data_IF_007892810792
#
_entry.id   IF_007892810792
#
_cell.length_a   1.000
_cell.length_b   1.000
_cell.length_c   1.000
_cell.angle_alpha   90.00
_cell.angle_beta   90.00
_cell.angle_gamma   90.00
#
_symmetry.space_group_name_H-M   'P 1'
#
loop_
_entity.id
_entity.type
_entity.pdbx_description
1 polymer ?
#
# COMPACT_ATOMS: atom_id res chain seq x y z
N UNK A 1 -55.49 5.82 12.75
CA UNK A 1 -54.23 5.53 13.96
C UNK A 1 -53.42 4.27 13.29
N UNK A 2 -53.69 3.82 12.82
CA UNK A 2 -52.43 2.54 12.38
C UNK A 2 -51.80 3.20 11.04
N UNK A 3 -52.37 4.18 9.92
CA UNK A 3 -51.40 4.67 9.01
C UNK A 3 -50.36 5.99 9.75
N UNK A 4 -50.68 6.11 10.30
CA UNK A 4 -49.65 7.38 11.41
C UNK A 4 -48.93 6.41 11.48
N UNK A 5 -49.05 5.53 12.69
CA UNK A 5 -48.10 4.37 13.38
C UNK A 5 -47.18 4.04 12.16
N UNK A 6 -47.44 3.71 11.16
CA UNK A 6 -46.95 2.50 10.02
C UNK A 6 -45.86 4.18 9.43
N UNK A 7 -46.73 5.22 9.39
CA UNK A 7 -45.94 6.43 8.53
C UNK A 7 -44.16 6.57 10.00
N UNK A 8 -44.87 6.53 11.03
CA UNK A 8 -43.86 6.43 11.88
C UNK A 8 -42.51 6.06 11.95
N UNK A 9 -42.86 5.00 11.90
CA UNK A 9 -41.45 3.43 11.60
C UNK A 9 -40.83 3.68 10.92
N UNK A 10 -41.81 4.16 9.84
CA UNK A 10 -40.75 3.80 8.31
C UNK A 10 -39.74 5.26 8.71
N UNK A 11 -40.22 6.65 9.33
CA UNK A 11 -39.31 7.77 9.20
C UNK A 11 -38.11 7.16 10.47
N UNK A 12 -38.60 6.70 11.30
CA UNK A 12 -37.49 6.05 12.71
C UNK A 12 -36.51 5.38 11.50
N UNK A 13 -37.11 4.37 11.08
CA UNK A 13 -36.08 3.61 10.31
C UNK A 13 -35.41 3.95 9.33
N UNK A 14 -35.94 4.90 8.67
CA UNK A 14 -34.87 5.92 7.88
C UNK A 14 -33.92 6.55 8.57
N UNK A 15 -34.53 7.18 9.27
CA UNK A 15 -33.34 7.96 10.72
C UNK A 15 -32.16 7.44 11.45
N UNK A 16 -32.78 5.56 11.78
CA UNK A 16 -32.08 5.32 12.31
C UNK A 16 -30.44 4.76 11.10
N UNK A 17 -31.11 4.61 9.97
CA UNK A 17 -30.05 4.26 8.91
C UNK A 17 -29.23 5.13 8.34
N UNK A 18 -29.82 6.45 8.34
CA UNK A 18 -28.98 7.85 8.06
C UNK A 18 -28.32 8.17 8.99
N UNK A 19 -28.50 7.81 10.69
CA UNK A 19 -27.44 7.88 11.19
C UNK A 19 -26.64 6.98 11.62
N UNK A 20 -26.43 5.94 11.16
CA UNK A 20 -25.44 4.87 11.25
C UNK A 20 -24.26 5.59 10.61
N UNK A 21 -25.63 5.88 8.95
CA UNK A 21 -24.57 6.03 7.81
C UNK A 21 -23.47 7.46 8.23
N UNK A 22 -23.95 8.23 9.00
CA UNK A 22 -23.13 9.40 9.34
C UNK A 22 -22.45 8.59 10.60
N UNK A 23 -22.45 8.08 11.10
CA UNK A 23 -21.42 7.39 12.33
C UNK A 23 -20.16 6.72 11.40
N UNK A 24 -20.64 6.14 10.57
CA UNK A 24 -19.22 5.40 9.86
C UNK A 24 -18.54 6.41 9.38
N UNK A 25 -19.10 7.22 8.25
CA UNK A 25 -18.81 8.31 7.93
C UNK A 25 -17.39 9.03 8.53
N UNK A 26 -18.50 9.42 9.93
CA UNK A 26 -17.48 10.18 11.06
C UNK A 26 -16.58 9.35 11.74
N UNK A 27 -16.39 7.92 12.00
CA UNK A 27 -15.32 6.99 11.98
C UNK A 27 -14.19 6.89 11.46
N UNK A 28 -14.51 6.56 9.77
CA UNK A 28 -13.14 6.93 8.98
C UNK A 28 -12.64 8.32 9.27
N UNK A 29 -13.28 9.16 9.18
CA UNK A 29 -12.22 10.70 9.77
C UNK A 29 -11.72 10.56 10.98
N UNK A 30 -12.42 10.23 11.87
CA UNK A 30 -11.60 10.24 13.05
C UNK A 30 -10.56 8.76 12.68
N UNK A 31 -10.21 7.56 11.86
CA UNK A 31 -9.39 6.92 11.57
C UNK A 31 -8.22 7.47 10.79
N UNK A 32 -8.65 8.16 9.59
CA UNK A 32 -7.65 8.73 9.05
C UNK A 32 -6.67 10.01 9.60
N UNK A 33 -7.76 10.76 11.00
CA UNK A 33 -6.77 11.60 11.93
C UNK A 33 -5.48 10.86 12.65
N UNK A 34 -5.82 9.57 12.88
CA UNK A 34 -4.74 8.93 13.76
C UNK A 34 -3.53 8.09 13.11
N UNK A 35 -4.05 8.33 11.30
CA UNK A 35 -2.74 7.78 11.04
C UNK A 35 -2.12 9.06 9.93
N UNK A 36 -2.52 10.09 10.55
CA UNK A 36 -1.22 11.22 10.03
C UNK A 36 -0.34 11.40 10.56
N UNK A 37 0.64 11.69 10.90
CA UNK A 37 1.45 12.43 11.64
C UNK A 37 1.21 13.56 12.12
N UNK A 38 1.98 13.33 13.70
CA UNK A 38 1.24 14.25 14.45
C UNK A 38 2.24 16.12 14.17
N UNK A 39 2.94 16.45 13.26
CA UNK A 39 3.02 17.46 12.98
C UNK A 39 2.15 17.93 12.17
N UNK A 40 1.15 17.41 11.56
CA UNK A 40 -0.34 17.08 10.46
C UNK A 40 -1.26 17.86 11.05
N UNK A 41 -1.36 17.71 12.53
CA UNK A 41 -2.50 17.63 13.22
C UNK A 41 -2.21 18.27 14.20
N UNK A 42 -2.70 19.88 14.52
CA UNK A 42 -2.42 20.67 16.21
C UNK A 42 -2.98 19.69 16.95
N UNK A 43 -2.45 18.88 17.73
CA UNK A 43 -3.02 18.38 18.97
C UNK A 43 -4.08 18.67 20.12
N UNK A 44 -3.57 20.14 20.33
CA UNK A 44 -3.99 21.07 21.02
C UNK A 44 -5.27 21.26 20.83
N UNK A 45 -6.16 20.84 19.48
CA UNK A 45 -7.29 21.38 19.25
C UNK A 45 -8.13 20.07 18.54
N UNK A 46 -9.45 19.84 18.69
CA UNK A 46 -10.02 18.92 18.52
C UNK A 46 -9.83 19.05 16.57
N UNK A 47 -9.40 18.32 15.74
CA UNK A 47 -9.49 18.66 14.42
C UNK A 47 -10.14 18.66 13.60
N UNK A 48 -10.83 19.68 12.71
CA UNK A 48 -10.94 19.76 11.79
C UNK A 48 -11.30 18.57 11.05
N UNK A 49 -12.57 18.35 10.87
CA UNK A 49 -12.80 17.08 9.57
C UNK A 49 -12.56 17.46 8.37
N UNK A 50 -12.45 18.74 8.09
CA UNK A 50 -11.46 19.21 6.28
C UNK A 50 -10.45 19.56 6.18
N UNK A 51 -9.64 19.49 7.63
CA UNK A 51 -7.90 19.65 7.61
C UNK A 51 -7.81 18.25 7.47
N UNK A 52 -8.09 17.30 8.46
CA UNK A 52 -8.35 15.81 8.52
C UNK A 52 -7.90 15.30 6.99
N UNK A 53 -9.27 15.59 6.25
CA UNK A 53 -9.48 14.87 4.81
C UNK A 53 -8.11 15.96 3.74
N UNK A 54 -7.62 16.85 4.06
CA UNK A 54 -7.07 17.39 3.21
C UNK A 54 -5.62 16.97 3.40
N UNK A 55 -5.38 16.68 4.46
CA UNK A 55 -4.00 16.28 5.32
C UNK A 55 -3.87 15.02 4.81
N UNK A 56 -4.77 14.34 5.00
CA UNK A 56 -4.85 12.86 4.92
C UNK A 56 -4.21 12.41 3.05
N UNK A 57 -5.11 13.37 2.30
CA UNK A 57 -4.42 13.40 0.51
C UNK A 57 -3.12 13.76 0.18
N UNK A 58 -2.87 15.09 1.13
CA UNK A 58 -1.09 14.92 1.19
C UNK A 58 -0.39 14.38 1.44
N UNK A 59 -0.91 13.41 2.73
CA UNK A 59 -0.09 12.36 3.21
C UNK A 59 0.35 11.53 2.59
N UNK A 60 -0.88 11.01 1.53
CA UNK A 60 -1.00 9.47 0.33
C UNK A 60 -0.42 10.22 -0.31
N UNK A 61 -0.02 11.37 -0.88
CA UNK A 61 0.74 11.77 -2.42
C UNK A 61 2.33 11.52 -1.67
N UNK A 62 2.52 12.12 -0.86
CA UNK A 62 3.72 12.46 -0.17
C UNK A 62 4.47 10.41 0.31
N UNK A 63 3.77 10.00 0.52
CA UNK A 63 3.97 8.22 1.01
C UNK A 63 3.88 7.61 -0.59
N UNK A 64 3.33 7.86 -1.54
CA UNK A 64 3.89 7.48 -2.89
C UNK A 64 4.83 7.53 -3.40
N UNK A 65 5.42 9.25 -3.38
CA UNK A 65 6.48 10.10 -3.48
C UNK A 65 7.77 8.84 -3.34
N UNK A 66 7.41 8.62 -1.77
CA UNK A 66 8.60 8.54 -0.62
C UNK A 66 9.08 6.65 -1.18
N UNK A 67 7.83 5.96 -1.53
CA UNK A 67 7.88 4.74 -1.94
C UNK A 67 8.75 4.52 -3.19
N UNK A 68 8.64 5.47 -4.42
CA UNK A 68 8.82 5.23 -5.53
C UNK A 68 10.38 6.12 -5.13
N UNK A 69 10.87 6.90 -4.69
CA UNK A 69 12.29 7.29 -4.02
C UNK A 69 12.87 5.74 -3.37
N UNK A 70 12.45 5.52 -2.89
CA UNK A 70 12.63 4.02 -1.84
C UNK A 70 12.92 3.28 -3.12
N UNK A 71 12.14 2.72 -3.95
CA UNK A 71 12.43 1.84 -5.11
C UNK A 71 13.41 2.16 -5.75
N UNK A 72 13.37 3.90 -6.08
CA UNK A 72 14.77 3.75 -7.14
C UNK A 72 16.10 3.88 -6.14
N UNK A 73 16.23 3.78 -5.37
CA UNK A 73 17.46 3.74 -4.37
C UNK A 73 17.65 2.27 -4.17
N UNK A 74 16.54 1.48 -3.59
CA UNK A 74 17.24 0.23 -3.55
C UNK A 74 17.33 -0.48 -4.76
N UNK A 75 16.85 -0.45 -6.00
CA UNK A 75 17.44 -0.66 -7.66
C UNK A 75 19.20 -0.10 -7.44
N UNK A 76 19.29 1.00 -7.22
CA UNK A 76 20.65 1.39 -7.56
C UNK A 76 22.10 0.68 -6.62
N UNK A 77 21.50 0.26 -4.86
CA UNK A 77 21.58 0.04 -4.04
C UNK A 77 22.35 -1.72 -4.59
N UNK A 78 21.08 -2.47 -5.12
CA UNK A 78 21.58 -3.57 -5.75
C UNK A 78 22.20 -3.53 -7.10
N UNK A 79 22.18 -3.13 -8.17
CA UNK A 79 23.08 -3.02 -9.15
C UNK A 79 24.67 -2.47 -8.58
N UNK A 80 24.35 -1.92 -7.65
CA UNK A 80 26.10 -1.58 -7.18
C UNK A 80 26.64 -2.99 -6.15
N UNK A 81 25.83 -3.83 -5.69
CA UNK A 81 26.18 -5.15 -5.45
C UNK A 81 26.40 -6.35 -6.45
N UNK A 82 25.58 -6.34 -7.54
CA UNK A 82 25.97 -6.59 -8.50
C UNK A 82 27.26 -7.08 -9.27
N UNK A 83 27.89 -5.59 -9.84
CA UNK A 83 28.74 -5.17 -9.36
C UNK A 83 29.88 -5.36 -8.97
N UNK A 84 29.68 -5.71 -7.47
CA UNK A 84 30.70 -6.03 -6.70
C UNK A 84 31.25 -7.36 -6.33
N UNK A 85 29.94 -8.30 -6.64
CA UNK A 85 29.80 -9.75 -6.84
C UNK A 85 30.42 -10.12 -8.16
N UNK A 86 30.27 -9.40 -8.99
CA UNK A 86 31.25 -9.83 -10.31
C UNK A 86 32.59 -8.94 -10.70
N UNK A 87 33.18 -8.42 -9.88
CA UNK A 87 34.76 -8.25 -9.44
C UNK A 87 35.19 -8.97 -8.39
N UNK A 88 34.60 -9.85 -7.64
CA UNK A 88 35.32 -10.51 -6.54
C UNK A 88 35.64 -11.94 -7.00
N UNK A 89 35.71 -12.76 -8.19
CA UNK A 89 35.32 -14.00 -8.66
C UNK A 89 36.58 -14.29 -10.28
N UNK A 90 37.50 -13.08 -10.11
CA UNK A 90 38.84 -13.46 -10.64
C UNK A 90 39.97 -14.14 -10.29
N UNK A 91 39.51 -15.11 -9.39
CA UNK A 91 40.77 -16.19 -9.11
C UNK A 91 40.18 -17.29 -8.93
N UNK A 92 40.43 -18.36 -10.18
CA UNK A 92 40.21 -19.43 -9.67
C UNK A 92 39.31 -20.37 -9.40
N UNK A 93 37.92 -21.33 -10.12
CA UNK A 93 38.08 -22.72 -10.33
C UNK A 93 36.73 -22.70 -11.22
N UNK A 94 37.24 -23.99 -12.40
CA UNK A 94 36.32 -24.24 -12.93
C UNK A 94 34.96 -24.81 -12.33
N UNK A 95 33.46 -24.44 -13.06
CA UNK A 95 32.49 -24.86 -11.86
C UNK A 95 31.27 -24.10 -12.69
N UNK A 96 31.00 -24.99 -13.56
CA UNK A 96 29.13 -24.50 -13.66
C UNK A 96 28.37 -23.09 -14.43
N UNK A 97 28.02 -22.41 -15.41
CA UNK A 97 27.27 -21.92 -15.64
C UNK A 97 25.91 -22.13 -14.79
N UNK A 98 25.87 -20.97 -14.18
CA UNK A 98 24.61 -20.73 -13.20
C UNK A 98 23.86 -20.69 -14.31
N UNK A 99 21.98 -20.95 -14.60
CA UNK A 99 21.25 -20.97 -15.42
C UNK A 99 20.75 -19.50 -15.02
N UNK A 100 20.96 -18.22 -15.99
CA UNK A 100 20.31 -17.09 -16.06
C UNK A 100 19.13 -16.48 -15.51
N UNK A 101 18.92 -15.97 -14.55
CA UNK A 101 17.49 -16.24 -13.99
C UNK A 101 16.24 -15.59 -14.80
N UNK A 102 15.09 -16.22 -15.24
CA UNK A 102 14.59 -15.67 -15.78
C UNK A 102 13.46 -14.79 -15.33
N UNK A 103 12.63 -13.72 -16.07
CA UNK A 103 11.87 -12.84 -15.57
C UNK A 103 10.06 -13.65 -16.11
N UNK A 104 9.36 -13.72 -14.77
CA UNK A 104 8.18 -14.28 -14.93
C UNK A 104 6.81 -13.28 -14.38
N UNK A 105 6.03 -13.04 -15.56
CA UNK A 105 5.11 -11.52 -15.13
C UNK A 105 4.24 -12.99 -13.94
N UNK A 106 3.82 -13.09 -12.58
CA UNK A 106 2.64 -13.15 -12.18
C UNK A 106 1.63 -11.59 -11.49
N UNK A 107 0.57 -12.18 -11.07
CA UNK A 107 0.17 -11.40 -10.64
C UNK A 107 0.00 -10.01 -10.13
N UNK A 108 0.48 -9.12 -11.35
CA UNK A 108 0.98 -7.80 -11.58
C UNK A 108 2.35 -7.38 -10.69
N UNK A 109 3.04 -8.03 -10.76
CA UNK A 109 4.46 -7.78 -9.95
C UNK A 109 5.27 -9.18 -11.15
N UNK A 110 6.32 -8.70 -11.29
CA UNK A 110 8.01 -8.88 -12.02
C UNK A 110 8.69 -9.43 -10.59
N UNK A 111 8.27 -11.00 -10.90
CA UNK A 111 9.35 -12.05 -10.04
C UNK A 111 10.24 -12.82 -10.22
N UNK A 112 11.63 -13.03 -9.94
CA UNK A 112 12.74 -13.52 -10.33
C UNK A 112 12.71 -14.81 -10.10
N UNK A 113 12.43 -15.53 -10.99
CA UNK A 113 12.22 -17.24 -10.39
C UNK A 113 14.03 -17.85 -10.72
N UNK A 114 14.45 -18.85 -10.24
CA UNK A 114 15.90 -19.97 -10.83
C UNK A 114 14.94 -20.74 -11.99
N UNK A 115 15.78 -20.04 -13.17
CA UNK A 115 15.27 -21.23 -14.54
C UNK A 115 15.66 -22.92 -14.10
N UNK A 116 14.34 -23.21 -14.66
CA UNK A 116 14.12 -24.89 -14.63
C UNK A 116 14.93 -25.23 -16.02
N UNK A 117 15.98 -26.24 -15.34
CA UNK A 117 16.75 -27.03 -16.56
C UNK A 117 15.63 -27.94 -17.35
N UNK A 118 15.56 -27.74 -18.94
CA UNK A 118 15.00 -28.79 -19.37
C UNK A 118 15.52 -29.96 -19.68
N UNK A 119 14.94 -30.97 -18.86
CA UNK A 119 15.67 -32.06 -18.67
C UNK A 119 14.83 -32.55 -19.70
N UNK A 120 15.28 -33.44 -21.14
CA UNK A 120 14.91 -34.18 -22.26
C UNK A 120 14.44 -35.23 -21.13
N UNK A 121 12.95 -35.27 -21.88
CA UNK A 121 12.06 -36.80 -21.00
C UNK A 121 12.55 -37.87 -22.72
N UNK A 122 13.68 -39.21 -22.68
CA UNK A 122 13.75 -40.31 -23.11
C UNK A 122 12.58 -41.13 -23.21
#
# INVERSE_FOLDING_TARGET
MILTEKRRRRRESHNAVERRRRDNINEKIQELSTLLPDCYIDSANKPNKGVILRKSVDYIRHLQQLVASQTNRNQELEAQLQGKTANGDANGTNGALAPSPQLQQGFGMMRIVPGSSNEIQN
#
